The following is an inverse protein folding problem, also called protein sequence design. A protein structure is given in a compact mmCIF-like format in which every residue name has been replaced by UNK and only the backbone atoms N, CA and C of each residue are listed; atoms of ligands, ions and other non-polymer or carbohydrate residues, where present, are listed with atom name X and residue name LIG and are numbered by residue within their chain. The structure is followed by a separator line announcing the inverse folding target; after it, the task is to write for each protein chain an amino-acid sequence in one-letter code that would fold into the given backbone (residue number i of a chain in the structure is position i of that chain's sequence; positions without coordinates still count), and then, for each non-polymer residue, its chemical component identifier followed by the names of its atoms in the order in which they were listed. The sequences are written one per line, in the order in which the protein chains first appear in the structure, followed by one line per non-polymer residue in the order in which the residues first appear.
data_IF_372485549394
#
_entry.id   IF_372485549394
#
_cell.length_a   1.000
_cell.length_b   1.000
_cell.length_c   1.000
_cell.angle_alpha   90.00
_cell.angle_beta   90.00
_cell.angle_gamma   90.00
#
_symmetry.space_group_name_H-M   'P 1'
#
loop_
_entity.id
_entity.type
_entity.pdbx_description
1 polymer ?
#
# COMPACT_ATOMS: atom_id res chain seq x y z
N UNK A 1 17.72 -10.91 -25.17
CA UNK A 1 17.42 -9.31 -25.28
C UNK A 1 17.20 -8.34 -24.86
N UNK A 2 17.90 -7.11 -25.11
CA UNK A 2 18.52 -6.38 -23.79
C UNK A 2 17.26 -4.95 -23.85
N UNK A 3 16.57 -4.98 -24.85
CA UNK A 3 15.80 -3.92 -25.03
C UNK A 3 14.07 -3.95 -24.09
N UNK A 4 13.51 -4.82 -23.55
CA UNK A 4 12.74 -5.31 -22.91
C UNK A 4 12.15 -4.70 -21.93
N UNK A 5 13.00 -3.79 -21.02
CA UNK A 5 12.78 -3.25 -19.84
C UNK A 5 12.26 -2.12 -19.75
N UNK A 6 12.01 -1.31 -20.19
CA UNK A 6 10.93 0.26 -20.15
C UNK A 6 10.05 -0.49 -20.39
N UNK A 7 9.05 -0.33 -19.47
CA UNK A 7 7.36 -0.35 -19.46
C UNK A 7 7.03 1.01 -18.83
N UNK A 8 6.40 2.17 -19.52
CA UNK A 8 5.72 3.53 -19.19
C UNK A 8 4.21 2.81 -18.36
N UNK A 9 4.23 3.61 -17.50
CA UNK A 9 2.94 2.68 -16.69
C UNK A 9 2.01 4.06 -16.60
N UNK A 10 1.07 4.17 -17.58
CA UNK A 10 -0.06 5.61 -17.46
C UNK A 10 -1.33 4.92 -16.52
N UNK A 11 -1.77 6.22 -15.78
CA UNK A 11 -3.03 5.90 -15.04
C UNK A 11 -3.61 7.38 -14.70
N UNK A 12 -4.53 7.54 -15.12
CA UNK A 12 -6.23 8.26 -15.37
C UNK A 12 -7.23 7.85 -14.67
N UNK A 13 -7.77 8.34 -13.99
CA UNK A 13 -7.92 9.43 -13.13
C UNK A 13 -6.93 9.53 -11.72
N UNK A 14 -5.57 10.61 -12.16
CA UNK A 14 -4.40 10.90 -10.84
C UNK A 14 -5.07 11.00 -9.54
N UNK A 15 -6.68 12.08 -9.14
CA UNK A 15 -7.26 12.14 -8.33
C UNK A 15 -6.55 13.24 -7.33
N UNK A 16 -5.27 13.86 -8.08
CA UNK A 16 -4.89 14.48 -6.79
C UNK A 16 -4.88 16.01 -7.25
N UNK A 17 -4.95 17.10 -6.91
CA UNK A 17 -4.84 18.41 -7.02
C UNK A 17 -3.85 19.08 -7.47
N UNK A 18 -2.59 19.47 -6.68
CA UNK A 18 -1.49 19.29 -6.73
C UNK A 18 0.01 18.87 -7.12
N UNK A 19 0.75 19.62 -8.21
CA UNK A 19 1.94 18.98 -9.03
C UNK A 19 2.51 18.31 -7.98
N UNK A 20 2.65 18.91 -6.46
CA UNK A 20 3.80 17.89 -5.70
C UNK A 20 3.37 16.57 -5.33
N UNK A 21 1.95 16.64 -5.00
CA UNK A 21 1.54 15.55 -4.44
C UNK A 21 1.77 14.47 -5.75
N UNK A 22 1.52 14.89 -7.16
CA UNK A 22 1.80 13.92 -8.06
C UNK A 22 3.08 13.29 -8.19
N UNK A 23 3.86 14.33 -8.23
CA UNK A 23 5.67 13.37 -8.44
C UNK A 23 5.46 12.55 -6.82
N UNK A 24 4.96 13.28 -5.71
CA UNK A 24 5.50 12.35 -4.63
C UNK A 24 4.93 10.59 -4.83
N UNK A 25 3.43 10.92 -5.36
CA UNK A 25 2.84 9.72 -5.74
C UNK A 25 3.39 8.54 -6.93
N UNK A 26 3.48 9.31 -8.09
CA UNK A 26 4.21 8.94 -8.97
C UNK A 26 5.23 8.33 -8.62
N UNK A 27 6.61 8.67 -7.94
CA UNK A 27 7.64 7.95 -6.73
C UNK A 27 7.57 6.78 -6.20
N UNK A 28 6.64 7.22 -5.19
CA UNK A 28 6.41 5.65 -5.00
C UNK A 28 5.34 4.66 -5.10
N UNK A 29 5.11 4.69 -6.14
CA UNK A 29 4.31 4.35 -7.45
C UNK A 29 5.54 3.57 -8.07
N UNK A 30 6.42 4.06 -8.44
CA UNK A 30 7.48 3.21 -9.24
C UNK A 30 8.19 2.73 -8.51
N UNK A 31 8.50 3.25 -6.64
CA UNK A 31 9.66 2.38 -5.75
C UNK A 31 8.61 1.19 -5.57
N UNK A 32 7.59 0.95 -5.32
CA UNK A 32 6.72 -0.02 -5.12
C UNK A 32 6.63 -1.19 -6.17
N UNK A 33 6.56 -0.62 -7.69
CA UNK A 33 7.27 -1.61 -8.62
C UNK A 33 8.60 -2.32 -8.54
N UNK A 34 9.73 -1.52 -8.39
CA UNK A 34 10.92 -1.84 -8.03
C UNK A 34 10.80 -2.68 -6.65
N UNK A 35 10.57 -2.29 -6.01
CA UNK A 35 10.54 -3.38 -4.55
C UNK A 35 10.24 -4.83 -4.43
N UNK A 36 9.88 -4.73 -5.90
CA UNK A 36 9.53 -6.73 -6.50
C UNK A 36 10.74 -7.71 -7.17
N UNK A 37 11.46 -6.52 -7.97
CA UNK A 37 12.29 -7.32 -8.35
C UNK A 37 13.30 -7.60 -8.00
N UNK A 38 14.20 -7.65 -6.51
CA UNK A 38 15.31 -8.16 -6.18
C UNK A 38 14.60 -9.06 -4.84
N UNK A 39 14.38 -10.48 -4.85
CA UNK A 39 13.57 -11.25 -3.44
C UNK A 39 14.46 -12.22 -3.33
N UNK A 40 14.80 -12.23 -1.90
CA UNK A 40 15.73 -13.72 -1.59
C UNK A 40 14.94 -14.93 -0.96
N UNK A 41 15.02 -15.79 -1.02
CA UNK A 41 14.09 -16.80 -0.30
C UNK A 41 14.94 -17.65 0.69
N UNK A 42 14.97 -17.75 1.66
CA UNK A 42 15.72 -18.47 2.75
C UNK A 42 15.27 -19.46 3.74
N UNK A 43 15.68 -20.04 4.11
CA UNK A 43 15.25 -20.87 5.17
C UNK A 43 16.09 -21.46 6.34
N UNK A 44 15.86 -21.20 7.61
CA UNK A 44 16.40 -21.21 8.84
C UNK A 44 15.60 -22.52 9.82
N UNK A 45 16.35 -22.56 10.74
CA UNK A 45 15.96 -23.01 12.41
C UNK A 45 16.44 -21.75 13.38
N UNK A 46 16.41 -20.94 13.05
CA UNK A 46 16.45 -19.88 14.02
C UNK A 46 15.81 -18.74 14.17
N UNK A 47 15.37 -18.87 15.83
CA UNK A 47 14.24 -18.63 16.30
C UNK A 47 14.25 -16.70 16.38
N UNK A 48 15.33 -16.72 16.31
CA UNK A 48 15.71 -14.90 16.57
C UNK A 48 15.91 -14.13 15.31
N UNK A 49 15.28 -14.68 14.39
CA UNK A 49 14.92 -14.47 12.96
C UNK A 49 13.45 -14.01 12.71
N UNK A 50 13.05 -12.40 12.37
CA UNK A 50 12.21 -11.61 12.45
C UNK A 50 12.01 -10.85 11.01
N UNK A 51 10.63 -10.16 10.83
CA UNK A 51 10.41 -9.80 9.79
C UNK A 51 10.66 -8.19 10.25
N UNK A 52 10.89 -7.30 9.53
CA UNK A 52 11.86 -5.94 9.99
C UNK A 52 12.81 -5.87 10.09
N UNK A 53 13.88 -6.86 10.33
CA UNK A 53 14.94 -7.29 10.91
C UNK A 53 15.98 -7.06 9.82
N UNK A 54 17.26 -6.57 10.00
CA UNK A 54 18.26 -6.25 8.46
C UNK A 54 19.22 -7.42 9.48
N UNK A 55 19.56 -8.61 8.22
CA UNK A 55 21.05 -8.93 8.56
C UNK A 55 21.70 -9.37 7.43
N UNK A 56 23.02 -9.57 7.69
CA UNK A 56 24.18 -9.34 6.71
C UNK A 56 24.63 -10.83 6.60
N UNK A 57 24.05 -11.47 5.37
CA UNK A 57 24.45 -13.14 4.82
C UNK A 57 26.39 -13.32 5.22
N UNK A 58 26.41 -14.50 5.73
CA UNK A 58 27.92 -14.83 5.34
C UNK A 58 28.28 -16.19 5.39
N UNK A 59 28.90 -16.43 4.35
CA UNK A 59 29.32 -17.58 3.86
C UNK A 59 30.64 -18.50 4.28
N UNK A 60 30.54 -19.62 5.01
CA UNK A 60 31.61 -20.17 5.82
C UNK A 60 32.90 -20.53 4.85
N UNK A 61 32.03 -21.20 3.32
CA UNK A 61 32.81 -21.87 2.65
C UNK A 61 34.15 -20.71 2.16
N UNK A 62 33.31 -19.68 1.19
CA UNK A 62 33.70 -18.55 1.09
C UNK A 62 33.97 -17.47 1.79
N UNK A 63 34.46 -16.88 2.65
CA UNK A 63 35.04 -15.77 3.37
C UNK A 63 35.30 -14.39 2.67
N UNK A 64 35.71 -14.30 1.83
CA UNK A 64 35.65 -13.71 0.79
C UNK A 64 34.71 -13.18 0.11
N UNK A 65 33.63 -13.36 0.05
CA UNK A 65 32.31 -12.98 -0.28
C UNK A 65 31.66 -12.22 0.45
N UNK A 66 31.70 -10.91 0.16
CA UNK A 66 30.81 -9.89 0.67
C UNK A 66 29.52 -10.29 0.15
N UNK A 67 28.63 -10.62 0.72
CA UNK A 67 26.90 -10.21 0.68
C UNK A 67 26.67 -9.06 1.29
N UNK A 68 25.61 -8.21 0.76
CA UNK A 68 24.49 -6.59 1.05
C UNK A 68 23.83 -7.11 2.00
N UNK A 69 23.60 -6.43 2.77
CA UNK A 69 22.80 -6.21 4.25
C UNK A 69 21.22 -6.54 3.53
N UNK A 70 20.26 -7.53 3.86
CA UNK A 70 19.20 -7.65 3.56
C UNK A 70 18.04 -7.04 4.90
N UNK A 71 16.83 -6.94 4.58
CA UNK A 71 15.50 -6.89 5.27
C UNK A 71 14.69 -7.84 5.08
N UNK A 72 14.62 -8.87 6.15
CA UNK A 72 13.03 -9.72 6.13
C UNK A 72 11.72 -9.31 6.28
N UNK A 73 11.13 -9.28 5.02
CA UNK A 73 10.02 -8.65 4.53
C UNK A 73 8.54 -9.85 4.80
N UNK A 74 8.87 -10.93 4.69
CA UNK A 74 8.24 -11.67 4.95
C UNK A 74 9.08 -13.13 5.72
N UNK A 75 8.11 -13.52 6.71
CA UNK A 75 8.60 -15.25 7.19
C UNK A 75 7.17 -16.00 7.52
N UNK A 76 7.16 -17.24 6.88
CA UNK A 76 6.51 -18.51 7.96
C UNK A 76 7.21 -19.02 8.62
N UNK A 77 6.45 -19.44 9.95
CA UNK A 77 7.40 -20.68 10.57
C UNK A 77 6.40 -21.77 10.47
N UNK A 78 7.19 -22.96 10.95
CA UNK A 78 6.44 -24.18 11.53
C UNK A 78 7.05 -24.52 12.78
N UNK A 79 5.93 -24.97 13.65
CA UNK A 79 6.50 -25.52 14.56
C UNK A 79 5.18 -27.16 14.76
N UNK A 80 6.33 -28.02 15.20
CA UNK A 80 5.87 -29.24 15.35
C UNK A 80 6.04 -29.89 16.38
N UNK A 81 5.17 -29.68 17.45
CA UNK A 81 5.64 -30.70 18.84
C UNK A 81 5.02 -31.93 19.00
N UNK A 82 6.27 -32.88 18.81
CA UNK A 82 5.65 -34.19 19.17
C UNK A 82 6.02 -34.82 20.58
N UNK A 83 6.41 -33.52 21.76
CA UNK A 83 6.32 -34.07 22.97
C UNK A 83 5.59 -35.62 23.91
N UNK A 84 4.50 -35.26 23.26
CA UNK A 84 2.85 -36.22 23.80
C UNK A 84 3.02 -37.69 23.00
N UNK A 85 3.83 -37.87 22.25
CA UNK A 85 3.80 -39.31 21.48
C UNK A 85 5.03 -39.74 22.16
N UNK A 86 4.60 -41.46 22.31
CA UNK A 86 5.77 -41.96 22.83
C UNK A 86 6.92 -42.31 22.79
N UNK A 87 7.21 -41.92 21.43
CA UNK A 87 8.54 -41.77 20.92
C UNK A 87 9.01 -40.69 20.83
N UNK A 88 10.41 -40.55 21.58
CA UNK A 88 10.80 -39.51 21.84
C UNK A 88 11.52 -38.70 20.63
N UNK A 89 10.27 -38.09 20.57
CA UNK A 89 10.45 -37.13 18.83
C UNK A 89 10.72 -35.84 19.66
N UNK A 90 12.22 -35.19 19.63
CA UNK A 90 12.52 -33.55 19.57
C UNK A 90 11.48 -32.38 19.18
N UNK A 91 10.82 -31.63 19.72
CA UNK A 91 10.15 -30.11 19.04
C UNK A 91 10.91 -29.73 17.62
N UNK A 92 10.35 -29.55 16.67
CA UNK A 92 10.84 -29.34 15.24
C UNK A 92 10.13 -27.91 15.05
N UNK A 93 11.75 -26.98 14.73
CA UNK A 93 11.31 -25.67 14.19
C UNK A 93 12.06 -25.55 13.02
N UNK A 94 11.11 -25.38 12.12
CA UNK A 94 11.42 -24.52 10.87
C UNK A 94 10.69 -23.23 10.23
N UNK A 95 11.81 -21.92 10.00
CA UNK A 95 11.05 -20.90 9.55
C UNK A 95 11.51 -21.25 8.04
N UNK A 96 11.08 -20.26 7.03
CA UNK A 96 11.41 -19.66 5.46
C UNK A 96 10.58 -18.55 5.86
N UNK A 97 11.59 -17.68 5.50
CA UNK A 97 11.45 -16.01 5.00
C UNK A 97 12.00 -15.46 3.57
N UNK A 98 11.58 -14.45 3.60
CA UNK A 98 11.46 -13.66 2.20
C UNK A 98 12.41 -12.13 2.91
N UNK A 99 13.62 -11.96 2.10
CA UNK A 99 14.73 -10.92 2.35
C UNK A 99 14.43 -10.33 0.94
N UNK A 100 14.97 -8.91 1.42
CA UNK A 100 15.42 -7.99 -0.04
C UNK A 100 16.23 -6.82 0.48
N UNK A 101 17.14 -6.32 -0.68
CA UNK A 101 18.29 -5.71 -0.16
C UNK A 101 17.80 -4.78 0.41
N UNK A 102 18.88 -3.72 1.53
CA UNK A 102 18.57 -2.92 1.97
C UNK A 102 18.82 -1.77 1.48
N UNK A 103 19.27 -1.82 0.41
CA UNK A 103 19.28 -0.60 -0.69
C UNK A 103 18.14 0.18 -0.92
N UNK A 104 17.13 -0.65 -1.23
CA UNK A 104 15.98 -0.77 -2.17
C UNK A 104 14.72 -0.14 -0.71
N UNK A 105 14.00 0.79 -0.86
CA UNK A 105 13.04 1.69 -0.38
C UNK A 105 11.46 0.49 -0.35
N UNK A 106 11.28 -0.39 0.26
CA UNK A 106 9.87 -1.12 0.25
C UNK A 106 9.12 -0.49 0.52
N UNK A 107 8.70 0.18 -0.51
CA UNK A 107 7.18 0.88 -0.44
C UNK A 107 5.88 -0.30 -0.97
N UNK A 108 4.60 -1.00 0.20
CA UNK A 108 3.65 -1.35 0.05
C UNK A 108 3.27 -1.07 -1.00
N UNK A 109 2.72 -2.27 -2.01
CA UNK A 109 1.77 -2.38 -3.37
C UNK A 109 0.56 -2.06 -2.59
N UNK A 110 -0.20 -1.48 -3.65
CA UNK A 110 -2.05 -0.99 -3.60
C UNK A 110 -2.72 -1.99 -3.64
N UNK A 111 -2.57 -2.64 -2.75
CA UNK A 111 -3.52 -4.11 -2.75
C UNK A 111 -5.24 -3.94 -2.49
N UNK A 112 -5.26 -2.96 -1.43
CA UNK A 112 -6.45 -2.92 -0.97
C UNK A 112 -7.67 -1.83 -2.07
N UNK A 113 -8.30 -2.70 -2.25
CA UNK A 113 -9.23 -1.92 -3.06
C UNK A 113 -10.22 -0.92 -2.97
N UNK A 114 -10.22 -0.02 -3.67
CA UNK A 114 -10.37 1.82 -3.57
C UNK A 114 -12.16 1.09 -3.52
N UNK A 115 -12.68 2.15 -2.90
CA UNK A 115 -13.76 2.63 -1.98
C UNK A 115 -14.75 2.88 -3.51
N UNK A 116 -15.87 2.40 -4.17
CA UNK A 116 -16.66 3.07 -5.30
C UNK A 116 -17.84 3.10 -4.70
N UNK A 117 -18.57 3.76 -5.37
CA UNK A 117 -19.80 4.46 -5.21
C UNK A 117 -20.64 3.81 -6.60
N UNK A 118 -21.22 2.99 -6.62
CA UNK A 118 -21.72 1.84 -7.35
C UNK A 118 -22.77 2.82 -8.20
N UNK A 119 -23.32 3.75 -7.71
CA UNK A 119 -24.34 4.91 -8.18
C UNK A 119 -24.87 6.37 -7.60
N UNK A 120 -25.83 6.78 -8.47
CA UNK A 120 -26.11 8.38 -7.40
C UNK A 120 -26.63 7.76 -6.14
N UNK A 121 -26.13 8.93 -5.44
CA UNK A 121 -27.37 8.83 -4.20
C UNK A 121 -27.84 10.14 -3.65
N UNK A 122 -28.80 10.00 -2.98
CA UNK A 122 -29.78 11.22 -2.06
C UNK A 122 -28.82 12.16 -1.24
N UNK A 123 -29.22 13.35 -1.14
CA UNK A 123 -28.62 14.26 -0.38
C UNK A 123 -29.65 15.26 0.19
N UNK A 124 -29.09 15.56 1.89
CA UNK A 124 -29.94 16.84 2.09
C UNK A 124 -29.49 18.01 1.66
N UNK A 125 -29.91 19.25 1.06
CA UNK A 125 -29.08 20.38 0.95
C UNK A 125 -29.19 20.97 2.40
N UNK A 126 -27.85 21.46 2.53
CA UNK A 126 -27.74 22.22 3.91
C UNK A 126 -27.13 23.52 4.03
N UNK A 127 -27.62 24.27 4.98
CA UNK A 127 -26.95 25.81 4.94
C UNK A 127 -27.06 25.98 6.28
N UNK A 128 -26.64 27.31 6.77
CA UNK A 128 -26.69 28.56 8.35
C UNK A 128 -28.08 28.31 8.40
N UNK A 129 -28.40 28.24 9.56
CA UNK A 129 -29.62 28.55 10.31
C UNK A 129 -30.20 29.74 9.79
N UNK A 130 -31.39 29.65 9.14
CA UNK A 130 -32.38 30.84 9.05
C UNK A 130 -32.28 31.47 7.59
N UNK A 131 -31.58 30.89 6.52
CA UNK A 131 -31.60 31.48 5.23
C UNK A 131 -31.45 29.79 4.15
N UNK A 132 -32.68 30.28 2.94
CA UNK A 132 -32.84 28.85 2.45
C UNK A 132 -32.07 28.37 1.45
N UNK A 133 -31.33 29.59 0.89
CA UNK A 133 -30.50 29.29 -0.36
C UNK A 133 -29.45 29.57 -0.35
N UNK A 134 -27.96 28.70 -0.47
CA UNK A 134 -26.40 29.07 -0.05
C UNK A 134 -25.83 28.41 -0.85
N UNK A 135 -25.35 29.57 -2.21
CA UNK A 135 -25.27 28.76 -3.38
C UNK A 135 -23.51 29.88 -3.37
N UNK A 136 -22.40 29.20 -2.99
CA UNK A 136 -21.12 29.96 -3.21
C UNK A 136 -21.25 30.74 -4.56
N UNK A 137 -19.78 31.68 -4.63
CA UNK A 137 -19.73 32.14 -5.83
C UNK A 137 -19.69 31.50 -7.42
N UNK A 138 -19.54 30.38 -7.34
CA UNK A 138 -19.47 29.11 -8.25
C UNK A 138 -20.68 28.02 -8.31
N UNK A 139 -21.38 28.67 -7.58
CA UNK A 139 -22.93 28.03 -7.82
C UNK A 139 -23.30 26.79 -7.25
N UNK A 140 -22.23 26.51 -5.96
CA UNK A 140 -22.07 24.84 -5.54
C UNK A 140 -22.72 25.25 -4.20
N UNK A 141 -23.11 23.88 -4.02
CA UNK A 141 -24.07 24.15 -2.41
C UNK A 141 -23.67 23.20 -1.93
N UNK A 142 -23.79 22.71 -0.39
CA UNK A 142 -23.58 22.29 0.59
C UNK A 142 -24.82 21.12 0.51
N UNK A 143 -23.93 20.01 0.86
CA UNK A 143 -25.10 18.40 1.10
C UNK A 143 -24.60 17.95 2.00
N UNK A 144 -25.65 17.01 2.69
CA UNK A 144 -25.17 15.80 4.27
C UNK A 144 -26.19 15.08 3.21
N UNK A 145 -24.80 13.64 3.63
CA UNK A 145 -25.26 12.26 3.11
C UNK A 145 -26.24 11.91 3.73
N UNK A 146 -27.00 10.83 3.62
CA UNK A 146 -27.84 9.79 4.41
C UNK A 146 -27.14 9.03 5.37
N UNK A 147 -26.14 8.29 4.79
CA UNK A 147 -25.30 7.54 6.25
C UNK A 147 -24.70 8.39 7.52
N UNK A 148 -24.26 10.21 7.11
CA UNK A 148 -23.24 11.02 7.66
C UNK A 148 -23.90 11.80 8.74
N UNK A 149 -24.22 11.89 10.18
CA UNK A 149 -23.92 12.35 11.06
C UNK A 149 -23.63 14.21 10.91
N UNK A 150 -22.65 14.38 10.39
CA UNK A 150 -21.69 15.25 10.60
C UNK A 150 -21.83 16.30 9.06
N UNK A 151 -22.05 17.07 9.03
CA UNK A 151 -21.57 18.07 8.02
C UNK A 151 -20.81 17.76 7.22
N UNK A 152 -20.08 17.10 5.93
CA UNK A 152 -19.20 17.35 5.14
C UNK A 152 -19.18 18.49 4.11
N UNK A 153 -18.31 19.36 4.59
CA UNK A 153 -18.17 20.71 3.09
C UNK A 153 -17.23 20.01 2.26
N UNK A 154 -18.35 19.35 1.06
CA UNK A 154 -17.47 19.43 0.22
C UNK A 154 -17.86 19.86 -1.36
N UNK A 155 -17.83 20.77 -1.52
CA UNK A 155 -18.46 22.04 -2.56
C UNK A 155 -18.69 21.15 -4.08
N UNK A 156 -19.86 20.35 -4.06
CA UNK A 156 -20.56 20.04 -5.45
C UNK A 156 -20.98 21.05 -6.63
N UNK A 157 -20.27 20.81 -7.83
CA UNK A 157 -21.05 21.59 -8.89
C UNK A 157 -22.43 21.12 -9.11
N UNK A 158 -23.32 21.87 -9.27
CA UNK A 158 -24.87 21.56 -9.64
C UNK A 158 -24.64 21.60 -11.32
N UNK A 159 -25.26 20.20 -11.72
CA UNK A 159 -25.73 19.97 -13.12
C UNK A 159 -26.60 21.11 -13.36
N UNK A 160 -26.59 22.12 -14.96
CA UNK A 160 -27.25 23.14 -15.40
C UNK A 160 -27.37 22.87 -16.99
N UNK A 161 -28.46 22.92 -17.68
CA UNK A 161 -28.87 22.72 -18.74
C UNK A 161 -27.95 23.63 -20.06
N UNK A 162 -27.80 24.56 -19.55
CA UNK A 162 -26.92 25.45 -20.22
C UNK A 162 -25.39 25.94 -19.13
N UNK A 163 -24.23 25.91 -19.62
CA UNK A 163 -23.28 26.79 -18.76
C UNK A 163 -22.69 27.55 -19.97
N UNK A 164 -22.67 28.63 -20.07
CA UNK A 164 -22.40 29.76 -20.69
C UNK A 164 -20.62 30.39 -20.46
N UNK A 165 -19.97 31.04 -21.36
CA UNK A 165 -18.79 31.81 -20.99
C UNK A 165 -18.65 32.44 -19.84
#
# INVERSE_FOLDING_TARGET
MPDAMRRELYEYPARISTVAEAERAQKLRAQASEADHDRVFGRSTSRVIEVGRRFTPYEVAHPEHAYEEHVIVSMRQTVVDRSYETNSNDPEYVNSFEAVPSRVPLTPHRQTKRPRIEGTQVAIVAGPPGEEIHPDKYGRIRIIGVWRSTVYCRERRGSRPWNGK
#
